data_IF_668255571441
#
_entry.id   IF_668255571441
#
_cell.length_a   1.000
_cell.length_b   1.000
_cell.length_c   1.000
_cell.angle_alpha   90.00
_cell.angle_beta   90.00
_cell.angle_gamma   90.00
#
_symmetry.space_group_name_H-M   'P 1'
#
loop_
_entity.id
_entity.type
_entity.pdbx_description
1 polymer ?
#
# COMPACT_ATOMS: atom_id res chain seq x y z
N UNK A 1 -3.19 -22.18 36.47
CA UNK A 1 -3.26 -20.86 35.37
C UNK A 1 -3.55 -20.67 34.91
N UNK A 2 -4.32 -19.72 34.64
CA UNK A 2 -5.45 -18.94 33.10
C UNK A 2 -4.42 -19.00 31.98
N UNK A 3 -4.91 -19.83 31.07
CA UNK A 3 -4.54 -19.53 29.63
C UNK A 3 -4.77 -18.17 29.20
N UNK A 4 -3.69 -18.18 28.81
CA UNK A 4 -3.52 -16.17 28.13
C UNK A 4 -4.27 -16.65 26.68
N UNK A 5 -5.81 -16.09 26.97
CA UNK A 5 -6.60 -15.83 25.40
C UNK A 5 -5.91 -15.49 24.43
N UNK A 6 -5.81 -16.13 23.16
CA UNK A 6 -5.03 -15.43 21.78
C UNK A 6 -5.83 -14.58 21.67
N UNK A 7 -6.17 -13.29 21.39
CA UNK A 7 -6.84 -12.41 20.91
C UNK A 7 -6.11 -12.43 19.30
N UNK A 8 -6.82 -12.68 18.40
CA UNK A 8 -6.72 -12.42 16.91
C UNK A 8 -6.68 -10.85 16.53
N UNK A 9 -5.17 -10.16 16.34
CA UNK A 9 -5.49 -8.99 16.14
C UNK A 9 -5.76 -8.82 14.32
N UNK A 10 -6.47 -8.19 14.13
CA UNK A 10 -6.72 -7.75 12.01
C UNK A 10 -6.82 -6.25 12.71
N UNK A 11 -5.84 -5.90 11.00
CA UNK A 11 -5.39 -4.85 11.03
C UNK A 11 -6.34 -3.64 10.23
N UNK A 12 -6.87 -2.88 10.34
CA UNK A 12 -7.51 -1.35 9.80
C UNK A 12 -7.99 -1.50 8.13
N UNK A 13 -7.29 -2.38 7.22
CA UNK A 13 -7.30 -2.50 6.05
C UNK A 13 -8.35 -3.60 6.22
N UNK A 14 -7.95 -5.02 6.55
CA UNK A 14 -8.63 -6.37 6.90
C UNK A 14 -10.25 -5.61 7.06
N UNK A 15 -10.47 -4.96 8.32
CA UNK A 15 -11.73 -4.61 9.25
C UNK A 15 -12.19 -3.98 7.58
N UNK A 16 -11.50 -2.83 7.36
CA UNK A 16 -12.39 -2.13 6.37
C UNK A 16 -12.77 -2.68 5.40
N UNK A 17 -12.08 -3.73 4.61
CA UNK A 17 -12.41 -4.69 3.20
C UNK A 17 -13.08 -5.51 3.52
N UNK A 18 -13.33 -5.99 4.72
CA UNK A 18 -14.03 -7.01 5.20
C UNK A 18 -16.05 -6.49 5.65
N UNK A 19 -16.19 -5.25 5.81
CA UNK A 19 -17.07 -4.43 6.12
C UNK A 19 -17.53 -4.22 4.54
N UNK A 20 -16.43 -3.33 3.80
CA UNK A 20 -17.35 -3.42 2.97
C UNK A 20 -17.60 -3.79 1.93
N UNK A 21 -17.26 -4.91 1.68
CA UNK A 21 -17.50 -6.49 1.10
C UNK A 21 -18.90 -6.56 1.72
N UNK A 22 -19.10 -6.72 2.71
CA UNK A 22 -20.63 -7.12 3.29
C UNK A 22 -22.10 -5.62 2.93
N UNK A 23 -21.73 -5.00 2.59
CA UNK A 23 -22.37 -3.94 1.86
C UNK A 23 -22.87 -4.05 0.62
N UNK A 24 -22.79 -4.71 -0.08
CA UNK A 24 -22.82 -5.19 -1.75
C UNK A 24 -24.18 -6.12 -1.16
N UNK A 25 -25.62 -5.30 -2.14
CA UNK A 25 -26.78 -5.74 -2.05
C UNK A 25 -26.87 -7.22 -1.63
N UNK A 26 -26.11 -7.93 -2.89
CA UNK A 26 -26.34 -9.18 -2.54
C UNK A 26 -25.18 -10.49 -1.80
N UNK A 27 -24.57 -9.85 -0.77
CA UNK A 27 -23.64 -10.38 -0.21
C UNK A 27 -23.75 -10.98 1.13
N UNK A 28 -24.21 -11.75 2.01
CA UNK A 28 -24.63 -12.33 3.19
C UNK A 28 -23.56 -12.18 4.31
N UNK A 29 -23.35 -11.39 5.35
CA UNK A 29 -22.35 -11.31 5.86
C UNK A 29 -21.29 -12.78 6.58
N UNK A 30 -23.36 -13.83 6.62
CA UNK A 30 -22.39 -15.28 6.47
C UNK A 30 -21.29 -15.75 5.82
N UNK A 31 -21.84 -15.37 4.63
CA UNK A 31 -20.69 -16.08 3.56
C UNK A 31 -19.44 -15.58 3.44
N UNK A 32 -19.32 -14.07 4.08
CA UNK A 32 -18.25 -13.15 3.89
C UNK A 32 -17.27 -13.37 5.19
N UNK A 33 -17.93 -13.84 6.01
CA UNK A 33 -17.18 -14.36 7.46
C UNK A 33 -16.83 -15.90 7.11
N UNK A 34 -17.40 -16.85 6.45
CA UNK A 34 -16.54 -17.98 6.18
C UNK A 34 -15.62 -17.80 5.13
N UNK A 35 -15.62 -16.96 4.13
CA UNK A 35 -14.53 -17.33 3.27
C UNK A 35 -13.25 -16.25 4.31
N UNK A 36 -13.38 -15.69 4.36
CA UNK A 36 -12.17 -14.89 5.51
C UNK A 36 -11.91 -16.01 6.95
N UNK A 37 -12.62 -17.11 6.85
CA UNK A 37 -12.34 -17.88 8.06
C UNK A 37 -12.93 -17.01 9.25
N UNK A 38 -13.29 -16.26 9.69
CA UNK A 38 -13.76 -15.57 10.91
C UNK A 38 -14.83 -15.95 11.46
N UNK A 39 -15.28 -15.69 12.34
CA UNK A 39 -16.68 -15.07 13.39
C UNK A 39 -17.30 -14.63 12.69
N UNK A 40 -18.57 -14.87 12.27
CA UNK A 40 -19.83 -13.50 11.87
C UNK A 40 -19.51 -12.80 12.93
N UNK A 41 -19.97 -12.66 13.93
CA UNK A 41 -20.12 -11.57 15.12
C UNK A 41 -19.02 -10.65 14.61
N UNK A 42 -18.36 -10.50 14.03
CA UNK A 42 -16.66 -9.73 14.12
C UNK A 42 -16.96 -8.92 13.41
N UNK A 43 -17.59 -8.88 11.93
CA UNK A 43 -18.20 -8.33 11.13
C UNK A 43 -19.39 -7.37 11.91
N UNK A 44 -19.93 -8.10 12.69
CA UNK A 44 -21.34 -6.46 13.16
C UNK A 44 -20.05 -6.09 13.78
N UNK A 45 -19.73 -6.53 14.70
CA UNK A 45 -18.46 -4.98 15.71
C UNK A 45 -17.73 -4.49 15.05
N UNK A 46 -17.22 -4.88 13.88
CA UNK A 46 -16.33 -4.26 13.20
C UNK A 46 -17.29 -3.08 12.44
N UNK A 47 -18.42 -3.34 11.76
CA UNK A 47 -19.61 -2.71 11.12
C UNK A 47 -20.13 -1.31 12.32
N UNK A 48 -20.28 -1.68 13.51
CA UNK A 48 -20.22 -0.96 14.71
C UNK A 48 -18.75 -0.02 15.29
N UNK A 49 -18.01 -0.42 15.03
CA UNK A 49 -16.67 0.11 15.28
C UNK A 49 -16.49 1.24 14.12
N UNK A 50 -17.01 0.94 13.07
CA UNK A 50 -16.88 2.05 11.76
C UNK A 50 -17.96 3.38 12.03
N UNK A 51 -19.36 2.72 12.26
CA UNK A 51 -20.07 4.02 12.47
C UNK A 51 -19.74 4.63 13.91
N UNK A 52 -18.98 4.25 14.68
CA UNK A 52 -18.77 5.16 15.93
C UNK A 52 -17.54 5.58 15.68
N UNK A 53 -17.10 5.81 14.88
CA UNK A 53 -15.42 6.07 14.53
C UNK A 53 -14.43 6.03 15.57
N UNK A 54 -14.42 4.57 16.00
CA UNK A 54 -13.69 3.75 16.58
C UNK A 54 -12.07 2.86 15.99
N UNK A 55 -12.58 3.02 14.73
CA UNK A 55 -11.67 1.83 14.34
C UNK A 55 -10.08 3.31 14.05
N UNK A 56 -10.02 3.39 14.83
CA UNK A 56 -8.29 3.80 15.12
C UNK A 56 -7.73 3.11 13.77
N UNK A 57 -6.93 4.23 12.91
CA UNK A 57 -5.96 4.05 11.46
C UNK A 57 -4.82 3.65 11.78
N UNK A 58 -4.81 2.65 12.49
CA UNK A 58 -3.39 2.02 12.79
C UNK A 58 -2.66 0.98 11.82
N UNK A 59 -2.92 1.61 10.86
CA UNK A 59 -2.62 0.87 9.25
C UNK A 59 -0.80 1.13 9.16
N UNK A 60 -0.41 0.99 9.83
CA UNK A 60 1.58 1.00 10.19
C UNK A 60 2.02 0.41 8.92
N UNK A 61 1.30 -0.58 7.93
CA UNK A 61 1.58 -1.70 7.31
C UNK A 61 0.68 -0.64 5.46
N UNK A 62 -0.54 -0.05 5.24
CA UNK A 62 -0.59 0.85 4.49
C UNK A 62 0.00 1.76 4.89
N UNK A 63 0.55 2.93 5.50
CA UNK A 63 1.35 3.77 5.53
C UNK A 63 2.95 3.55 5.09
N UNK A 64 3.60 2.38 5.15
CA UNK A 64 4.93 1.65 4.97
C UNK A 64 4.43 1.67 3.35
N UNK A 65 3.55 0.57 2.77
CA UNK A 65 3.14 0.63 0.95
C UNK A 65 2.90 2.18 0.38
N UNK A 66 2.50 3.12 1.03
CA UNK A 66 2.56 4.55 0.40
C UNK A 66 4.42 4.96 -0.02
N UNK A 67 4.91 5.13 1.39
CA UNK A 67 6.27 5.47 1.27
C UNK A 67 6.77 4.80 0.41
N UNK A 68 6.62 3.41 0.14
CA UNK A 68 7.80 2.72 -0.91
C UNK A 68 6.82 2.66 -1.92
N UNK A 69 5.56 3.27 -2.56
CA UNK A 69 5.08 3.57 -3.72
C UNK A 69 5.92 5.25 -4.27
N UNK A 70 5.98 5.83 -3.19
CA UNK A 70 7.02 7.33 -3.28
C UNK A 70 7.98 7.22 -3.66
N UNK A 71 8.49 6.41 -3.00
CA UNK A 71 10.33 5.49 -3.24
C UNK A 71 10.67 4.99 -4.76
N UNK A 72 9.09 4.44 -5.34
CA UNK A 72 9.44 3.74 -6.66
C UNK A 72 9.09 4.99 -7.35
N UNK A 73 8.60 5.84 -7.68
CA UNK A 73 8.21 7.20 -7.88
C UNK A 73 9.37 8.01 -8.28
N UNK A 74 10.06 7.96 -7.46
CA UNK A 74 11.44 9.10 -7.10
C UNK A 74 12.43 7.92 -7.60
N UNK A 75 12.70 7.30 -7.66
CA UNK A 75 13.86 6.36 -8.43
C UNK A 75 13.49 6.09 -9.93
N UNK A 76 12.19 5.97 -10.07
CA UNK A 76 12.07 5.98 -11.48
C UNK A 76 12.26 7.54 -12.37
N UNK A 77 11.83 8.47 -12.10
CA UNK A 77 12.35 10.12 -12.05
C UNK A 77 14.09 9.82 -11.90
N UNK A 78 14.43 9.80 -11.18
CA UNK A 78 15.64 9.87 -11.20
C UNK A 78 16.35 8.97 -12.07
N UNK A 79 16.13 8.02 -12.33
CA UNK A 79 16.15 7.01 -13.36
C UNK A 79 16.85 7.15 -15.29
N UNK A 80 15.49 8.38 -14.79
CA UNK A 80 14.98 8.89 -16.36
C UNK A 80 15.84 10.04 -16.35
N UNK A 81 16.36 11.05 -15.25
CA UNK A 81 16.88 12.38 -15.66
C UNK A 81 18.82 11.83 -15.78
N UNK A 82 18.77 10.32 -15.19
CA UNK A 82 20.29 10.38 -14.98
C UNK A 82 20.54 9.43 -16.61
N UNK A 83 19.64 8.87 -17.40
CA UNK A 83 19.89 8.27 -18.71
C UNK A 83 19.80 9.93 -19.75
N UNK A 84 19.50 10.72 -19.34
CA UNK A 84 18.99 12.02 -20.02
C UNK A 84 20.68 12.43 -19.90
N UNK A 85 21.16 12.93 -18.90
CA UNK A 85 22.09 13.48 -18.34
C UNK A 85 23.30 12.56 -19.19
N UNK A 86 23.27 11.18 -18.90
CA UNK A 86 24.23 10.25 -19.20
C UNK A 86 24.30 10.63 -21.50
N UNK A 87 22.95 10.79 -21.84
CA UNK A 87 23.15 10.80 -23.14
C UNK A 87 23.53 11.91 -23.75
N UNK A 88 23.43 13.26 -23.24
CA UNK A 88 23.67 14.98 -23.21
C UNK A 88 25.68 14.44 -22.92
N UNK A 89 25.70 13.58 -21.88
CA UNK A 89 27.21 13.83 -21.89
C UNK A 89 28.07 12.74 -23.08
N UNK A 90 27.26 11.76 -23.31
CA UNK A 90 27.96 10.76 -24.70
C UNK A 90 27.74 12.10 -25.97
N UNK A 91 27.05 12.77 -26.22
CA UNK A 91 26.81 13.42 -27.27
C UNK A 91 28.16 14.48 -27.55
N UNK A 92 28.05 15.58 -25.99
CA UNK A 92 29.72 15.84 -25.76
C UNK A 92 30.81 15.79 -25.73
N UNK A 93 31.47 14.44 -25.37
CA UNK A 93 32.03 13.62 -25.23
C UNK A 93 32.59 13.51 -27.04
N UNK A 94 31.55 13.07 -27.55
CA UNK A 94 31.48 12.74 -28.90
C UNK A 94 31.82 13.81 -29.85
N UNK A 95 31.29 14.78 -30.02
CA UNK A 95 31.46 15.88 -30.14
C UNK A 95 32.89 16.71 -29.89
N UNK A 96 33.54 16.91 -28.43
CA UNK A 96 34.72 17.19 -28.77
C UNK A 96 35.86 16.09 -28.96
N UNK A 97 35.67 14.92 -29.17
CA UNK A 97 36.73 14.16 -29.59
C UNK A 97 36.48 14.83 -31.59
N UNK A 98 34.97 14.75 -32.44
CA UNK A 98 35.02 14.87 -33.83
C UNK A 98 35.45 16.54 -33.76
N UNK A 99 34.75 17.42 -33.21
CA UNK A 99 35.36 18.74 -33.03
C UNK A 99 36.35 19.19 -32.17
N UNK A 100 37.40 18.40 -32.25
CA UNK A 100 38.35 19.44 -31.44
C UNK A 100 38.71 20.53 -31.07
N UNK A 101 38.51 21.52 -30.85
CA UNK A 101 37.70 23.10 -30.48
C UNK A 101 39.51 23.42 -30.52
N UNK A 102 40.03 23.83 -31.54
CA UNK A 102 41.41 24.43 -31.12
C UNK A 102 41.22 25.40 -30.00
N UNK A 103 42.66 25.24 -29.61
CA UNK A 103 43.36 26.06 -28.42
C UNK A 103 43.00 27.45 -28.64
#
# INVERSE_FOLDING_TARGET
MKRKEKHTFYNFQFKHTAVTITNHPNIQSIDVAEALSIHPIMLYRWRQEMREGKLDNNDQEARSRDKLLQAEKKIKKLEKELRQVRDENAVLKKAERVFPGKK
#
